data_IF_496931704480
#
_entry.id   IF_496931704480
#
_cell.length_a   1.000
_cell.length_b   1.000
_cell.length_c   1.000
_cell.angle_alpha   90.00
_cell.angle_beta   90.00
_cell.angle_gamma   90.00
#
_symmetry.space_group_name_H-M   'P 1'
#
loop_
_entity.id
_entity.type
_entity.pdbx_description
1 polymer ?
#
# COMPACT_ATOMS: atom_id res chain seq x y z
N UNK A 1 62.34 9.50 -40.64
CA UNK A 1 62.29 8.52 -42.61
C UNK A 1 61.12 8.98 -42.65
N UNK A 2 60.34 9.80 -43.29
CA UNK A 2 60.04 9.72 -44.63
C UNK A 2 58.44 9.67 -44.36
N UNK A 3 57.36 10.91 -44.41
CA UNK A 3 56.80 11.26 -45.93
C UNK A 3 56.23 10.94 -46.44
N UNK A 4 54.89 11.06 -47.01
CA UNK A 4 54.26 12.34 -47.24
C UNK A 4 53.04 12.29 -47.39
N UNK A 5 52.11 13.57 -47.28
CA UNK A 5 52.02 14.72 -48.23
C UNK A 5 50.83 14.47 -49.17
N UNK A 6 49.61 14.84 -48.95
CA UNK A 6 48.92 16.06 -50.08
C UNK A 6 48.45 15.54 -51.49
N UNK A 7 47.37 15.88 -51.57
CA UNK A 7 46.75 16.88 -52.85
C UNK A 7 44.69 15.90 -53.22
N UNK A 8 44.32 16.80 -52.83
CA UNK A 8 43.42 17.80 -53.51
C UNK A 8 42.73 17.44 -54.62
N UNK A 9 41.20 17.04 -54.80
CA UNK A 9 40.75 17.78 -56.05
C UNK A 9 39.22 18.01 -55.74
N UNK A 10 38.24 19.36 -55.87
CA UNK A 10 36.82 19.51 -55.75
C UNK A 10 36.89 19.46 -57.51
N UNK A 11 35.94 18.74 -58.17
CA UNK A 11 35.01 19.30 -59.29
C UNK A 11 33.63 18.25 -59.64
N UNK A 12 32.59 19.21 -59.17
CA UNK A 12 31.30 19.04 -60.02
C UNK A 12 29.96 18.20 -59.95
N UNK A 13 28.85 19.40 -59.09
CA UNK A 13 27.46 18.83 -59.95
C UNK A 13 26.81 17.78 -59.54
N UNK A 14 25.62 18.65 -58.69
CA UNK A 14 24.24 18.35 -59.31
C UNK A 14 23.07 17.36 -59.77
N UNK A 15 22.82 16.64 -60.01
CA UNK A 15 21.12 16.41 -59.68
C UNK A 15 20.78 15.07 -59.50
N UNK A 16 19.82 15.47 -58.17
CA UNK A 16 19.15 14.20 -57.74
C UNK A 16 18.75 14.43 -56.14
N UNK A 17 18.32 15.62 -55.83
CA UNK A 17 17.28 15.70 -54.51
C UNK A 17 15.95 16.48 -54.66
N UNK A 18 15.35 16.29 -55.97
CA UNK A 18 14.03 16.76 -56.17
C UNK A 18 12.95 15.46 -56.26
N UNK A 19 13.27 14.37 -56.19
CA UNK A 19 12.32 13.04 -56.56
C UNK A 19 11.93 12.35 -54.93
N UNK A 20 12.94 12.52 -54.40
CA UNK A 20 12.90 11.45 -52.86
C UNK A 20 12.26 12.08 -52.04
N UNK A 21 12.17 13.57 -51.87
CA UNK A 21 11.68 14.39 -50.60
C UNK A 21 9.99 14.29 -50.80
N UNK A 22 9.20 13.97 -52.03
CA UNK A 22 8.05 13.29 -52.74
C UNK A 22 6.66 12.22 -51.75
N UNK A 23 8.15 11.32 -51.71
CA UNK A 23 7.74 10.01 -51.02
C UNK A 23 7.78 9.76 -50.06
N UNK A 24 8.68 10.22 -49.19
CA UNK A 24 8.68 9.84 -48.10
C UNK A 24 7.44 10.51 -47.15
N UNK A 25 6.69 11.69 -48.03
CA UNK A 25 5.33 12.26 -47.41
C UNK A 25 3.97 11.44 -47.57
N UNK A 26 4.56 10.77 -48.84
CA UNK A 26 2.95 9.46 -48.81
C UNK A 26 3.09 8.48 -48.06
N UNK A 27 4.21 8.16 -47.57
CA UNK A 27 4.52 6.98 -46.65
C UNK A 27 4.02 7.27 -44.94
N UNK A 28 4.28 8.35 -44.90
CA UNK A 28 4.13 8.81 -43.25
C UNK A 28 2.64 9.20 -43.19
N UNK A 29 1.38 9.14 -43.96
CA UNK A 29 -0.16 9.51 -43.80
C UNK A 29 -0.37 8.19 -43.49
N UNK A 30 -0.19 6.49 -44.10
CA UNK A 30 -0.79 5.64 -44.42
C UNK A 30 -0.97 5.05 -43.20
N UNK A 31 0.66 5.36 -42.32
CA UNK A 31 0.70 4.71 -41.14
C UNK A 31 0.27 5.34 -39.74
N UNK A 32 -1.02 5.85 -40.09
CA UNK A 32 -2.26 6.42 -39.17
C UNK A 32 -3.24 6.42 -39.00
N UNK A 33 -4.18 5.46 -39.74
CA UNK A 33 -5.70 4.79 -39.68
C UNK A 33 -6.15 3.52 -39.20
N UNK A 34 -5.60 2.73 -39.24
CA UNK A 34 -5.62 1.06 -39.76
C UNK A 34 -4.89 0.63 -37.53
N UNK A 35 -3.72 1.48 -37.49
CA UNK A 35 -3.35 1.32 -36.00
C UNK A 35 -4.28 1.91 -35.01
N UNK A 36 -5.03 2.93 -35.56
CA UNK A 36 -5.51 3.47 -34.20
C UNK A 36 -6.73 3.02 -34.20
N UNK A 37 -7.23 2.47 -35.35
CA UNK A 37 -8.38 1.72 -35.36
C UNK A 37 -8.62 0.23 -34.97
N UNK A 38 -7.20 -0.47 -34.40
CA UNK A 38 -7.08 -1.52 -33.75
C UNK A 38 -6.94 -1.09 -32.61
N UNK A 39 -6.50 -0.16 -32.09
CA UNK A 39 -5.77 0.35 -30.29
C UNK A 39 -7.76 0.91 -30.15
N UNK A 40 -8.52 1.26 -30.86
CA UNK A 40 -9.87 1.56 -30.40
C UNK A 40 -10.70 0.54 -30.11
N UNK A 41 -10.70 -0.37 -31.33
CA UNK A 41 -11.29 -1.77 -31.00
C UNK A 41 -11.18 -2.09 -29.73
N UNK A 42 -9.76 -2.55 -29.48
CA UNK A 42 -9.04 -2.99 -28.07
C UNK A 42 -9.34 -2.33 -26.50
N UNK A 43 -9.78 -0.77 -27.10
CA UNK A 43 -9.97 -0.18 -25.81
C UNK A 43 -11.89 -0.30 -25.55
N UNK A 44 -12.63 -0.23 -26.89
CA UNK A 44 -14.24 -0.49 -26.66
C UNK A 44 -14.08 -2.35 -26.05
N UNK A 45 -13.25 -2.66 -26.38
CA UNK A 45 -14.27 -4.42 -25.61
C UNK A 45 -13.66 -4.40 -24.11
N UNK A 46 -12.93 -3.30 -23.46
CA UNK A 46 -12.85 -2.80 -22.37
C UNK A 46 -13.75 -1.93 -21.14
N UNK A 47 -14.15 -2.04 -22.11
CA UNK A 47 -15.11 -0.25 -21.63
C UNK A 47 -16.95 -0.68 -21.61
N UNK A 48 -17.04 -2.09 -20.96
CA UNK A 48 -18.72 -1.91 -20.15
C UNK A 48 -18.02 -1.94 -18.07
N UNK A 49 -18.79 -1.25 -18.02
CA UNK A 49 -18.88 -0.58 -16.40
C UNK A 49 -17.41 -0.19 -15.62
N UNK A 50 -17.20 0.76 -16.42
CA UNK A 50 -16.52 1.93 -16.32
C UNK A 50 -17.73 3.38 -16.68
N UNK A 51 -18.27 3.58 -15.15
CA UNK A 51 -18.98 4.88 -15.58
C UNK A 51 -18.36 6.17 -15.18
N UNK A 52 -18.08 7.24 -16.06
CA UNK A 52 -17.34 8.30 -16.30
C UNK A 52 -18.00 9.37 -15.61
N UNK A 53 -16.79 10.11 -14.67
CA UNK A 53 -17.11 11.43 -14.16
C UNK A 53 -15.36 11.74 -14.27
N UNK A 54 -15.24 12.47 -15.38
CA UNK A 54 -14.89 13.63 -15.42
C UNK A 54 -15.48 15.10 -16.22
N UNK A 55 -15.39 15.58 -14.54
CA UNK A 55 -15.99 16.99 -14.71
C UNK A 55 -14.63 18.19 -15.10
N UNK A 56 -14.86 18.03 -16.51
CA UNK A 56 -14.68 19.28 -17.29
C UNK A 56 -14.75 20.78 -16.94
N UNK A 57 -13.94 21.39 -15.65
CA UNK A 57 -14.20 22.51 -15.96
C UNK A 57 -13.19 23.31 -16.74
N UNK A 58 -14.19 23.08 -18.27
CA UNK A 58 -13.60 24.52 -19.85
C UNK A 58 -14.61 24.96 -20.17
N UNK A 59 -15.75 24.84 -19.66
CA UNK A 59 -17.02 25.94 -20.54
C UNK A 59 -17.23 26.79 -20.26
N UNK A 60 -16.28 28.28 -19.75
CA UNK A 60 -16.93 29.58 -19.44
C UNK A 60 -15.85 30.43 -20.08
N UNK A 61 -15.47 30.30 -21.57
CA UNK A 61 -15.67 31.44 -22.35
C UNK A 61 -16.26 31.64 -23.42
N UNK A 62 -16.46 33.10 -23.95
CA UNK A 62 -17.30 33.38 -24.97
C UNK A 62 -18.66 33.51 -24.47
N UNK A 63 -18.95 34.31 -24.04
CA UNK A 63 -20.25 35.50 -24.53
C UNK A 63 -19.38 36.87 -24.48
N UNK A 64 -19.44 37.95 -25.92
CA UNK A 64 -19.64 38.97 -26.19
C UNK A 64 -20.36 40.22 -25.57
N UNK A 65 -19.95 40.93 -24.84
CA UNK A 65 -20.40 42.22 -25.43
C UNK A 65 -19.65 43.25 -25.42
N UNK A 66 -19.98 44.19 -26.61
CA UNK A 66 -19.04 45.52 -27.01
C UNK A 66 -19.60 46.72 -25.73
N UNK A 67 -19.04 47.22 -25.17
CA UNK A 67 -19.21 48.71 -25.32
C UNK A 67 -17.96 49.55 -25.13
N UNK A 68 -17.45 50.54 -25.90
CA UNK A 68 -16.78 51.70 -26.10
C UNK A 68 -17.11 52.78 -25.02
N UNK A 69 -15.87 53.23 -24.05
CA UNK A 69 -15.20 54.50 -23.66
C UNK A 69 -14.78 54.58 -22.36
N UNK A 70 -13.76 55.59 -22.68
CA UNK A 70 -12.84 56.37 -21.80
C UNK A 70 -12.57 56.55 -20.60
N UNK A 71 -11.16 56.33 -20.09
CA UNK A 71 -10.42 57.23 -19.39
C UNK A 71 -11.06 57.79 -17.90
N UNK A 72 -9.84 57.14 -16.81
CA UNK A 72 -9.55 57.90 -15.78
C UNK A 72 -10.17 57.95 -14.29
N UNK A 73 -9.34 57.90 -13.39
CA UNK A 73 -9.07 58.48 -12.04
C UNK A 73 -10.03 58.43 -10.97
N UNK A 74 -9.66 57.18 -9.74
CA UNK A 74 -9.37 58.20 -8.11
C UNK A 74 -10.52 58.42 -7.67
N UNK A 75 -10.37 57.72 -6.14
CA UNK A 75 -10.84 57.71 -5.13
C UNK A 75 -12.77 57.83 -4.19
N UNK A 76 -12.90 57.30 -3.49
CA UNK A 76 -13.21 57.76 -2.87
C UNK A 76 -14.75 56.81 -1.98
N UNK A 77 -14.47 56.23 -0.55
CA UNK A 77 -15.46 56.19 0.54
C UNK A 77 -16.98 55.28 0.04
N UNK A 78 -17.08 54.03 0.92
CA UNK A 78 -17.79 54.11 1.57
C UNK A 78 -19.29 54.13 1.02
N UNK A 79 -20.49 52.37 1.19
CA UNK A 79 -21.59 52.17 1.56
C UNK A 79 -21.85 50.88 1.16
N UNK A 80 -22.50 49.83 2.59
CA UNK A 80 -23.16 49.38 2.53
C UNK A 80 -23.92 48.43 1.35
N UNK A 81 -24.06 47.19 1.16
CA UNK A 81 -25.04 45.57 1.47
C UNK A 81 -25.41 45.92 -0.11
N UNK A 82 -25.07 44.19 -0.64
CA UNK A 82 -26.32 43.67 -1.31
C UNK A 82 -25.48 42.63 -1.55
N UNK A 83 -25.72 41.05 -0.30
CA UNK A 83 -26.44 39.86 -0.64
C UNK A 83 -26.22 39.18 -1.77
N UNK A 84 -25.22 38.67 -2.36
CA UNK A 84 -25.40 37.64 -3.92
C UNK A 84 -24.38 36.71 -3.40
N UNK A 85 -25.44 35.92 -2.37
CA UNK A 85 -25.68 34.89 -2.41
C UNK A 85 -24.50 34.03 -3.17
N UNK A 86 -23.73 33.34 -3.14
CA UNK A 86 -22.65 32.46 -3.70
C UNK A 86 -23.28 31.31 -2.85
N UNK A 87 -24.11 30.41 -3.90
CA UNK A 87 -24.49 29.51 -3.46
C UNK A 87 -23.71 28.90 -3.46
N UNK A 88 -23.02 28.47 -2.17
CA UNK A 88 -22.41 27.55 -1.16
C UNK A 88 -23.52 26.44 -1.88
N UNK A 89 -23.02 25.54 -2.86
CA UNK A 89 -23.47 24.34 -2.78
C UNK A 89 -23.85 23.68 -1.71
N UNK A 90 -24.07 23.29 -0.57
CA UNK A 90 -24.20 22.14 0.25
C UNK A 90 -24.44 20.98 -0.41
N UNK A 91 -23.32 20.58 -1.05
CA UNK A 91 -23.09 19.33 -1.51
C UNK A 91 -23.80 18.53 -0.02
N UNK A 92 -25.03 17.94 -0.01
CA UNK A 92 -25.75 16.83 0.89
C UNK A 92 -24.37 16.16 1.30
N UNK A 93 -23.86 16.17 2.71
CA UNK A 93 -22.17 16.30 3.27
C UNK A 93 -22.76 14.60 3.40
N UNK A 94 -23.90 13.87 3.94
CA UNK A 94 -24.04 12.75 4.52
C UNK A 94 -23.41 11.27 3.51
N UNK A 95 -24.34 11.82 2.28
CA UNK A 95 -24.12 10.47 1.07
C UNK A 95 -22.29 10.25 1.03
N UNK A 96 -21.82 10.66 0.26
CA UNK A 96 -20.49 11.28 0.19
C UNK A 96 -19.64 9.83 1.36
N UNK A 97 -19.97 10.21 2.17
CA UNK A 97 -19.20 9.53 3.93
C UNK A 97 -19.86 8.07 3.68
N UNK A 98 -20.78 7.94 3.58
CA UNK A 98 -21.31 6.45 3.08
C UNK A 98 -21.23 5.44 2.02
N UNK A 99 -20.63 6.51 0.56
CA UNK A 99 -19.96 6.38 -0.64
C UNK A 99 -18.54 5.75 -0.17
N UNK A 100 -17.78 6.77 -0.10
CA UNK A 100 -16.49 6.30 0.75
C UNK A 100 -16.34 4.86 1.43
N UNK A 101 -16.90 5.13 2.56
CA UNK A 101 -16.60 3.95 3.75
C UNK A 101 -17.49 2.32 2.94
N UNK A 102 -18.37 2.81 1.82
CA UNK A 102 -18.46 1.35 0.98
C UNK A 102 -17.15 0.99 -0.05
N UNK A 103 -16.65 2.20 -0.31
CA UNK A 103 -15.57 1.63 -1.14
C UNK A 103 -14.35 0.59 -0.27
N UNK A 104 -14.07 1.68 0.47
CA UNK A 104 -13.31 1.26 2.06
C UNK A 104 -13.69 -0.30 2.17
N UNK A 105 -15.04 -0.65 2.55
CA UNK A 105 -15.45 -2.00 3.52
C UNK A 105 -15.19 -2.85 1.93
N UNK A 106 -15.31 -2.58 0.67
CA UNK A 106 -15.27 -3.55 -0.14
C UNK A 106 -13.94 -3.29 -0.49
N UNK A 107 -13.03 -2.91 -0.79
CA UNK A 107 -11.47 -2.96 -0.68
C UNK A 107 -10.73 -3.80 0.86
N UNK A 108 -11.56 -3.93 1.81
CA UNK A 108 -11.31 -5.16 2.71
C UNK A 108 -11.63 -6.08 2.93
N UNK A 109 -13.22 -6.48 2.13
CA UNK A 109 -13.27 -7.31 1.53
C UNK A 109 -12.47 -8.42 0.54
N UNK A 110 -12.02 -7.38 -0.58
CA UNK A 110 -11.24 -7.95 -1.23
C UNK A 110 -9.57 -8.10 -0.48
N UNK A 111 -9.44 -7.30 0.41
CA UNK A 111 -7.98 -7.72 0.86
C UNK A 111 -8.03 -8.88 1.58
N UNK A 112 -8.93 -9.56 2.54
CA UNK A 112 -9.68 -10.37 3.60
C UNK A 112 -9.81 -11.81 2.33
N UNK A 113 -10.29 -11.48 1.30
CA UNK A 113 -10.25 -12.92 0.46
C UNK A 113 -8.70 -13.03 0.32
N UNK A 114 -7.80 -12.12 -0.26
CA UNK A 114 -6.38 -12.50 -0.31
C UNK A 114 -5.74 -12.81 0.73
N UNK A 115 -6.11 -12.88 1.72
CA UNK A 115 -5.48 -13.41 2.70
C UNK A 115 -6.05 -14.65 3.09
N UNK A 116 -7.08 -14.85 3.09
CA UNK A 116 -7.63 -15.73 3.09
C UNK A 116 -7.09 -17.23 2.30
N UNK A 117 -6.69 -16.63 0.90
CA UNK A 117 -6.09 -17.57 0.02
C UNK A 117 -4.76 -17.63 0.18
N UNK A 118 -4.11 -16.86 0.93
CA UNK A 118 -2.48 -16.55 1.07
C UNK A 118 -2.37 -17.87 2.30
N UNK A 119 -2.97 -17.54 3.06
CA UNK A 119 -3.25 -18.69 4.14
C UNK A 119 -3.63 -19.96 3.74
N UNK A 120 -4.59 -20.52 2.98
CA UNK A 120 -4.87 -21.90 2.30
C UNK A 120 -3.53 -22.30 1.56
N UNK A 121 -2.90 -21.34 1.12
CA UNK A 121 -1.31 -21.59 0.24
C UNK A 121 -0.46 -22.27 1.14
N UNK A 122 -0.38 -21.58 2.26
CA UNK A 122 0.86 -21.62 3.03
C UNK A 122 0.29 -22.79 4.16
N UNK A 123 -0.89 -23.06 4.63
CA UNK A 123 -1.46 -24.65 5.38
C UNK A 123 -1.30 -25.61 4.51
N UNK A 124 -1.73 -25.38 3.21
CA UNK A 124 -1.15 -26.27 1.61
C UNK A 124 -0.31 -27.38 1.52
N UNK A 125 0.98 -26.30 1.64
CA UNK A 125 2.35 -26.54 1.40
C UNK A 125 3.08 -26.80 2.53
N UNK A 126 2.73 -26.41 3.81
CA UNK A 126 3.12 -27.56 5.30
C UNK A 126 2.63 -28.95 5.24
N UNK A 127 1.45 -28.46 4.60
CA UNK A 127 0.94 -30.30 4.70
C UNK A 127 1.96 -30.97 4.11
N UNK A 128 1.86 -30.49 2.78
CA UNK A 128 2.81 -31.08 1.67
C UNK A 128 4.37 -31.06 2.05
N UNK A 129 4.79 -30.29 2.68
CA UNK A 129 5.90 -30.37 2.77
C UNK A 129 6.43 -31.52 4.10
N UNK A 130 5.16 -31.74 5.37
CA UNK A 130 5.07 -32.71 6.31
C UNK A 130 5.22 -34.25 5.49
N UNK A 131 4.74 -34.41 4.49
CA UNK A 131 4.91 -35.57 3.88
C UNK A 131 6.51 -35.82 3.50
N UNK A 132 7.09 -35.32 3.26
CA UNK A 132 8.83 -35.45 3.16
C UNK A 132 9.37 -35.55 3.98
N UNK A 133 8.83 -35.21 5.37
CA UNK A 133 9.49 -35.14 6.63
C UNK A 133 9.92 -36.44 7.39
N UNK A 134 10.95 -36.89 7.44
CA UNK A 134 11.44 -38.32 8.19
C UNK A 134 11.50 -37.76 9.76
N UNK A 135 10.87 -38.55 10.49
CA UNK A 135 10.67 -39.43 11.91
C UNK A 135 11.90 -39.72 12.55
N UNK A 136 12.77 -39.43 13.72
CA UNK A 136 13.85 -39.80 14.09
C UNK A 136 15.37 -38.49 13.50
N UNK A 137 15.02 -38.05 12.73
CA UNK A 137 16.38 -37.37 11.81
C UNK A 137 16.58 -35.93 13.29
N UNK A 138 17.87 -35.74 13.79
CA UNK A 138 18.88 -35.12 15.00
C UNK A 138 18.48 -33.60 14.58
N UNK A 139 18.00 -32.82 15.62
CA UNK A 139 17.75 -31.61 15.22
C UNK A 139 18.98 -31.13 14.66
N UNK A 140 19.40 -29.68 14.09
CA UNK A 140 20.08 -28.91 14.12
C UNK A 140 21.03 -27.98 15.23
N UNK A 141 22.64 -28.17 15.08
CA UNK A 141 22.82 -27.52 16.30
C UNK A 141 22.23 -26.18 16.69
N UNK A 142 22.32 -25.70 16.96
CA UNK A 142 21.55 -24.05 18.08
C UNK A 142 21.68 -23.80 19.26
N UNK A 143 23.17 -22.46 18.66
CA UNK A 143 23.98 -22.28 20.13
C UNK A 143 23.26 -21.84 21.16
N UNK A 144 21.81 -21.21 20.55
CA UNK A 144 21.03 -20.71 22.11
C UNK A 144 19.83 -22.17 22.51
N UNK A 145 20.12 -22.77 21.79
CA UNK A 145 18.80 -24.36 22.36
C UNK A 145 20.01 -24.79 22.98
N UNK A 146 21.46 -25.07 22.83
CA UNK A 146 22.50 -25.45 23.38
C UNK A 146 22.55 -24.82 24.74
N UNK A 147 22.73 -23.41 24.78
CA UNK A 147 22.67 -22.71 26.10
C UNK A 147 21.33 -23.10 26.91
N UNK A 148 19.88 -23.01 26.59
CA UNK A 148 19.18 -23.23 27.04
C UNK A 148 18.76 -24.83 26.91
N UNK A 149 19.64 -25.71 27.87
CA UNK A 149 19.12 -27.28 28.14
C UNK A 149 17.98 -27.89 27.86
N UNK A 150 17.32 -27.07 29.33
CA UNK A 150 16.25 -27.66 29.53
C UNK A 150 14.87 -26.68 29.42
N UNK A 151 13.65 -26.82 28.73
CA UNK A 151 12.34 -26.04 28.04
C UNK A 151 11.81 -25.82 29.75
N UNK A 152 11.77 -24.30 29.83
CA UNK A 152 10.60 -24.01 31.10
C UNK A 152 9.57 -24.63 30.49
N UNK A 153 8.60 -25.68 32.25
CA UNK A 153 8.02 -26.09 31.39
C UNK A 153 6.08 -25.40 31.65
N UNK A 154 6.26 -24.24 31.76
CA UNK A 154 5.35 -23.28 31.61
C UNK A 154 5.31 -22.79 29.82
N UNK A 155 6.10 -22.92 29.09
CA UNK A 155 6.50 -22.33 28.20
C UNK A 155 6.16 -23.43 26.83
N UNK A 156 4.98 -23.58 26.61
CA UNK A 156 3.98 -24.65 25.70
C UNK A 156 3.67 -23.85 24.69
N UNK A 157 3.60 -24.83 23.27
CA UNK A 157 2.69 -23.92 22.12
C UNK A 157 1.87 -23.10 22.45
N UNK A 158 0.83 -23.25 23.27
CA UNK A 158 -0.46 -22.38 23.47
C UNK A 158 0.07 -21.22 23.92
N UNK A 159 1.17 -21.18 24.98
CA UNK A 159 1.43 -19.88 25.75
C UNK A 159 2.56 -18.76 25.03
N UNK A 160 3.14 -19.41 23.78
CA UNK A 160 3.66 -18.82 22.80
C UNK A 160 2.86 -18.25 22.29
N UNK A 161 2.05 -19.30 21.57
CA UNK A 161 0.44 -18.55 20.57
C UNK A 161 0.12 -17.62 21.26
N UNK A 162 -0.55 -17.50 22.72
CA UNK A 162 -1.33 -16.67 23.29
C UNK A 162 -0.46 -15.25 23.47
N UNK A 163 1.01 -14.96 23.77
CA UNK A 163 1.20 -13.75 23.58
C UNK A 163 1.55 -13.53 22.46
N UNK A 164 1.49 -13.92 21.08
CA UNK A 164 1.69 -13.49 20.18
C UNK A 164 0.32 -12.86 19.38
N UNK A 165 -1.18 -13.98 20.05
CA UNK A 165 -2.17 -13.31 20.02
C UNK A 165 -2.74 -12.66 20.70
N UNK A 166 -2.23 -12.27 22.05
CA UNK A 166 -2.41 -11.06 22.72
C UNK A 166 -1.54 -9.64 22.14
N UNK A 167 0.11 -9.85 21.58
CA UNK A 167 -0.24 -8.60 20.96
C UNK A 167 -0.99 -8.23 19.74
N UNK A 168 -1.61 -9.42 18.84
CA UNK A 168 -2.80 -8.81 17.93
C UNK A 168 -3.62 -8.03 18.24
N UNK A 169 -4.27 -8.82 19.51
CA UNK A 169 -5.40 -8.30 20.21
C UNK A 169 -4.83 -6.56 20.65
N UNK A 170 -3.64 -6.45 21.14
CA UNK A 170 -3.65 -4.68 21.28
C UNK A 170 -3.68 -3.99 20.34
N UNK A 171 -2.89 -4.67 19.71
CA UNK A 171 -2.75 -3.82 18.03
C UNK A 171 -4.05 -3.62 17.73
N UNK A 172 -4.92 -4.65 17.27
CA UNK A 172 -6.06 -4.16 16.64
C UNK A 172 -7.12 -3.37 17.27
N UNK A 173 -6.91 -3.50 18.98
CA UNK A 173 -7.82 -2.67 19.87
C UNK A 173 -7.16 -1.36 20.00
N UNK A 174 -5.67 -0.94 19.97
CA UNK A 174 -5.22 0.38 19.55
C UNK A 174 -5.36 1.07 17.91
N UNK A 175 -5.73 0.67 17.29
CA UNK A 175 -5.84 0.70 15.67
C UNK A 175 -6.79 0.54 15.15
N UNK A 176 -7.65 -0.31 15.67
CA UNK A 176 -8.97 -1.11 15.64
C UNK A 176 -10.22 0.68 15.92
N UNK A 177 -9.74 0.36 17.21
CA UNK A 177 -10.84 1.70 17.88
C UNK A 177 -10.29 3.26 18.27
N UNK A 178 -8.87 3.18 18.57
CA UNK A 178 -8.33 4.57 18.88
C UNK A 178 -7.92 5.09 17.93
N UNK A 179 -7.66 5.31 16.51
CA UNK A 179 -7.52 5.55 14.94
C UNK A 179 -9.50 6.30 14.42
N UNK A 180 -9.04 7.04 13.42
CA UNK A 180 -10.14 7.84 12.74
C UNK A 180 -10.62 5.93 12.10
N UNK A 181 -11.81 6.04 11.72
CA UNK A 181 -12.27 4.39 10.76
C UNK A 181 -11.81 4.08 9.76
N UNK A 182 -11.56 5.21 8.82
CA UNK A 182 -11.21 5.46 7.26
C UNK A 182 -9.56 4.94 7.55
N UNK A 183 -8.53 5.84 8.09
CA UNK A 183 -7.54 5.19 8.44
C UNK A 183 -7.27 3.86 9.33
N UNK A 184 -8.25 3.14 10.30
CA UNK A 184 -8.39 2.16 10.87
C UNK A 184 -8.16 0.78 10.00
N UNK A 185 -9.44 1.14 8.91
CA UNK A 185 -9.65 0.29 7.73
C UNK A 185 -8.49 0.07 7.14
N UNK A 186 -7.56 1.07 6.50
CA UNK A 186 -6.91 1.29 5.85
C UNK A 186 -5.22 0.16 6.22
N UNK A 187 -4.84 0.97 7.85
CA UNK A 187 -4.21 -0.26 8.54
C UNK A 187 -4.75 -1.57 8.47
N UNK A 188 -5.46 -2.05 8.39
CA UNK A 188 -6.25 -3.63 8.79
C UNK A 188 -6.03 -3.98 7.47
N UNK A 189 -6.17 -3.19 5.85
CA UNK A 189 -5.81 -3.64 4.63
C UNK A 189 -4.48 -4.05 4.40
N UNK A 190 -3.49 -2.96 4.87
CA UNK A 190 -2.12 -2.94 4.81
C UNK A 190 -2.01 -4.05 5.98
N UNK A 191 -1.93 -4.46 6.84
CA UNK A 191 -1.87 -5.84 8.09
C UNK A 191 -1.94 -6.95 6.83
N UNK A 192 -3.10 -7.14 6.65
CA UNK A 192 -3.81 -8.42 5.89
C UNK A 192 -2.89 -8.65 4.70
N UNK A 193 -2.92 -7.39 3.71
CA UNK A 193 -2.27 -7.83 2.06
C UNK A 193 -0.52 -7.90 2.07
N UNK A 194 0.01 -7.48 3.33
CA UNK A 194 1.52 -7.75 3.85
C UNK A 194 1.91 -9.14 4.65
N UNK A 195 0.82 -9.89 5.46
CA UNK A 195 0.68 -11.14 6.03
C UNK A 195 0.12 -11.96 4.53
N UNK A 196 -0.77 -11.89 3.90
CA UNK A 196 -0.52 -12.73 2.97
C UNK A 196 0.68 -12.58 1.85
N UNK A 197 1.12 -11.91 1.53
CA UNK A 197 2.25 -11.83 0.90
C UNK A 197 3.31 -12.81 1.48
N UNK A 198 3.84 -12.48 2.98
CA UNK A 198 4.74 -13.15 3.59
C UNK A 198 4.48 -14.54 3.30
N UNK A 199 3.01 -15.18 3.40
CA UNK A 199 2.83 -16.50 3.62
C UNK A 199 3.04 -17.27 2.19
N UNK A 200 2.79 -16.47 0.98
CA UNK A 200 2.59 -16.74 -0.23
C UNK A 200 4.35 -17.38 -0.38
N UNK A 201 5.15 -16.45 0.15
CA UNK A 201 6.25 -16.24 -0.46
C UNK A 201 7.30 -17.51 0.70
N UNK A 202 6.75 -17.49 2.25
CA UNK A 202 7.35 -18.53 2.86
C UNK A 202 6.72 -20.11 2.23
N UNK A 203 5.45 -19.89 1.85
CA UNK A 203 5.15 -21.62 1.43
C UNK A 203 5.77 -21.91 0.41
N UNK A 204 6.65 -21.18 -0.86
CA UNK A 204 7.57 -21.86 -1.85
C UNK A 204 8.89 -22.29 -0.47
N UNK A 205 9.34 -21.31 0.26
CA UNK A 205 10.63 -21.71 1.32
C UNK A 205 10.33 -23.11 1.74
N UNK A 206 9.35 -23.43 2.17
CA UNK A 206 8.47 -24.67 3.54
C UNK A 206 8.89 -25.73 2.55
N UNK A 207 7.89 -25.19 1.00
CA UNK A 207 8.32 -26.50 0.20
C UNK A 207 9.45 -27.13 -0.15
N UNK A 208 10.41 -25.75 -0.75
CA UNK A 208 11.54 -26.33 -1.49
C UNK A 208 12.83 -26.71 -0.52
N UNK A 209 12.48 -26.75 0.52
CA UNK A 209 13.28 -27.29 1.78
C UNK A 209 12.92 -27.49 3.26
N UNK A 210 13.11 -29.19 3.40
CA UNK A 210 12.63 -29.74 4.83
C UNK A 210 13.60 -29.55 5.87
N UNK A 211 13.91 -29.12 7.34
CA UNK A 211 14.70 -29.42 8.17
C UNK A 211 14.03 -30.32 9.00
N UNK A 212 14.62 -30.59 10.00
CA UNK A 212 14.57 -31.20 11.01
C UNK A 212 14.14 -30.37 12.01
N UNK A 213 12.81 -31.06 12.28
CA UNK A 213 12.17 -30.32 13.50
C UNK A 213 13.11 -30.38 14.85
N UNK A 214 13.14 -29.20 15.77
CA UNK A 214 13.87 -28.64 17.03
C UNK A 214 13.12 -29.74 18.12
N UNK A 215 12.02 -29.92 18.12
CA UNK A 215 11.58 -31.03 18.58
C UNK A 215 11.65 -32.89 18.04
N UNK A 216 12.35 -33.14 18.35
CA UNK A 216 12.92 -35.11 17.84
C UNK A 216 11.32 -35.91 18.11
N UNK A 217 10.20 -35.49 19.16
CA UNK A 217 9.14 -36.50 19.04
C UNK A 217 7.77 -35.93 17.89
N UNK A 218 8.41 -35.11 17.22
CA UNK A 218 7.02 -34.09 16.33
C UNK A 218 6.50 -35.29 15.48
N UNK A 219 5.83 -35.31 15.07
CA UNK A 219 4.80 -36.28 13.96
C UNK A 219 4.03 -35.62 12.99
N UNK A 220 4.65 -35.88 11.58
CA UNK A 220 3.94 -34.95 10.15
C UNK A 220 2.96 -35.28 10.35
N UNK A 221 2.39 -33.71 9.38
CA UNK A 221 1.07 -34.13 8.82
C UNK A 221 0.74 -34.86 8.11
N UNK A 222 -0.16 -36.04 7.60
CA UNK A 222 -0.39 -36.59 6.37
C UNK A 222 -0.94 -35.92 5.68
N UNK A 223 -0.85 -36.13 3.88
CA UNK A 223 -1.51 -35.41 2.89
C UNK A 223 -2.81 -36.23 3.19
N UNK A 224 -4.32 -35.55 3.20
CA UNK A 224 -5.47 -36.85 2.74
C UNK A 224 -6.24 -36.07 1.37
N UNK A 225 -7.72 -36.72 1.36
CA UNK A 225 -8.18 -36.09 0.79
C UNK A 225 -8.42 -34.52 1.07
N UNK A 226 -9.20 -33.70 -0.40
CA UNK A 226 -9.21 -32.39 0.00
C UNK A 226 -9.76 -31.79 1.07
N UNK A 227 -11.03 -32.20 1.23
CA UNK A 227 -12.14 -32.26 2.85
C UNK A 227 -11.34 -32.56 3.46
N UNK A 228 -11.03 -33.36 4.07
CA UNK A 228 -9.69 -33.55 5.41
C UNK A 228 -8.51 -32.93 5.42
N UNK A 229 -8.07 -32.14 4.29
CA UNK A 229 -7.08 -31.24 4.62
C UNK A 229 -7.71 -30.23 4.48
N UNK A 230 -8.58 -29.65 4.15
CA UNK A 230 -9.62 -28.24 4.69
C UNK A 230 -9.58 -28.22 6.64
N UNK A 231 -10.15 -29.62 6.74
CA UNK A 231 -10.44 -29.94 8.36
C UNK A 231 -8.72 -29.47 8.77
N UNK A 232 -8.09 -30.58 8.62
CA UNK A 232 -6.67 -29.73 8.68
C UNK A 232 -6.19 -28.10 9.01
N UNK A 233 -6.51 -27.79 8.08
CA UNK A 233 -6.16 -26.76 7.80
C UNK A 233 -6.65 -25.54 9.03
N UNK A 234 -8.08 -25.47 9.23
CA UNK A 234 -8.48 -25.29 10.49
C UNK A 234 -8.07 -25.88 11.79
N UNK A 235 -7.65 -27.23 12.16
CA UNK A 235 -6.90 -27.19 12.98
C UNK A 235 -5.49 -26.38 13.25
N UNK A 236 -4.66 -25.98 11.97
CA UNK A 236 -3.36 -25.19 11.72
C UNK A 236 -3.07 -23.57 12.43
N UNK A 237 -4.51 -23.40 11.47
CA UNK A 237 -4.38 -22.01 11.86
C UNK A 237 -5.40 -21.99 13.02
N UNK A 238 -6.00 -22.52 14.08
CA UNK A 238 -5.99 -22.70 15.59
C UNK A 238 -5.05 -22.92 16.45
N UNK A 239 -3.98 -23.37 15.76
CA UNK A 239 -2.81 -23.90 16.55
C UNK A 239 -3.37 -25.17 17.57
N UNK A 240 -4.11 -26.13 17.01
CA UNK A 240 -4.87 -27.14 17.71
C UNK A 240 -3.75 -28.29 17.18
N UNK A 241 -2.45 -28.11 16.12
CA UNK A 241 -1.89 -29.32 15.55
C UNK A 241 -0.44 -28.47 15.44
N UNK A 242 0.56 -29.36 15.69
CA UNK A 242 1.44 -28.57 15.19
C UNK A 242 2.23 -29.37 14.35
N UNK A 243 3.09 -28.39 13.44
CA UNK A 243 3.69 -28.72 12.30
C UNK A 243 4.99 -28.82 12.28
N UNK A 244 5.41 -30.01 12.05
CA UNK A 244 6.90 -30.23 11.77
C UNK A 244 8.11 -29.38 11.20
N UNK A 245 7.65 -29.68 9.73
CA UNK A 245 8.28 -28.55 8.84
C UNK A 245 8.09 -26.86 8.02
N UNK A 246 7.87 -26.51 9.43
CA UNK A 246 7.23 -24.99 9.28
C UNK A 246 8.38 -24.20 10.12
N UNK A 247 9.50 -24.63 9.48
CA UNK A 247 10.65 -23.79 9.43
C UNK A 247 11.34 -23.11 8.68
N UNK A 248 13.02 -22.79 8.66
CA UNK A 248 13.22 -21.73 7.58
C UNK A 248 13.31 -20.05 8.05
N UNK A 249 12.16 -19.84 7.62
CA UNK A 249 11.07 -18.60 7.68
C UNK A 249 10.13 -18.37 9.03
N UNK A 250 10.58 -18.09 10.22
CA UNK A 250 10.05 -18.06 11.30
C UNK A 250 8.31 -17.31 11.19
N UNK A 251 7.12 -17.83 10.73
CA UNK A 251 5.86 -16.95 10.46
C UNK A 251 5.60 -16.16 11.68
N UNK A 252 5.46 -16.63 13.15
CA UNK A 252 5.55 -16.29 14.02
C UNK A 252 6.37 -14.82 14.48
N UNK A 253 7.19 -14.84 14.37
CA UNK A 253 8.37 -13.73 14.50
C UNK A 253 8.13 -12.33 12.95
N UNK A 254 8.12 -13.34 11.95
CA UNK A 254 7.24 -12.16 10.87
C UNK A 254 6.25 -11.27 10.87
N UNK A 255 5.26 -12.39 11.89
CA UNK A 255 4.13 -11.59 11.86
C UNK A 255 4.05 -10.79 13.10
N UNK A 256 4.91 -11.00 14.10
CA UNK A 256 5.76 -10.21 15.27
C UNK A 256 6.32 -8.55 14.94
N UNK A 257 6.97 -8.80 14.03
CA UNK A 257 7.97 -7.79 13.39
C UNK A 257 6.90 -6.81 12.64
N UNK A 258 6.28 -7.28 11.96
CA UNK A 258 4.93 -6.77 11.23
C UNK A 258 4.23 -5.71 12.36
N UNK A 259 3.88 -6.31 13.09
CA UNK A 259 2.66 -5.65 14.26
C UNK A 259 3.80 -4.25 14.99
N UNK A 260 5.40 -5.21 15.21
CA UNK A 260 6.01 -3.58 16.07
C UNK A 260 6.11 -2.90 15.26
N UNK A 261 6.36 -2.98 13.68
CA UNK A 261 6.55 -1.87 12.57
C UNK A 261 5.49 -0.75 12.66
N UNK A 262 4.07 -1.39 12.62
CA UNK A 262 3.18 -0.74 12.35
C UNK A 262 3.06 0.25 14.20
N UNK A 263 3.30 0.03 15.20
CA UNK A 263 3.70 0.67 16.16
C UNK A 263 4.27 1.45 15.68
N UNK A 264 5.44 1.33 15.27
CA UNK A 264 7.01 2.58 15.00
C UNK A 264 6.06 3.52 14.41
N UNK A 265 5.30 3.20 13.08
CA UNK A 265 4.94 4.16 12.21
C UNK A 265 3.93 5.05 12.76
N UNK A 266 2.87 4.26 13.14
CA UNK A 266 1.78 4.97 13.57
C UNK A 266 1.45 5.70 14.97
N UNK A 267 2.18 5.04 15.82
CA UNK A 267 2.29 5.26 17.36
C UNK A 267 3.07 6.04 17.41
N UNK A 268 3.15 8.02 18.22
CA UNK A 268 3.97 8.79 18.33
C UNK A 268 4.79 8.95 19.96
N UNK A 269 4.26 8.33 20.75
CA UNK A 269 4.38 7.96 22.36
C UNK A 269 5.77 7.48 22.04
N UNK A 270 7.09 7.49 22.59
CA UNK A 270 8.09 7.07 22.46
C UNK A 270 8.15 6.02 23.30
N UNK A 271 7.61 6.09 24.89
CA UNK A 271 7.69 5.17 25.92
C UNK A 271 6.86 4.46 25.28
N UNK A 272 5.57 4.09 25.08
CA UNK A 272 4.70 2.43 24.00
C UNK A 272 5.79 2.55 23.08
N UNK A 273 6.34 3.20 21.94
CA UNK A 273 7.50 2.46 21.20
C UNK A 273 8.15 1.41 22.07
N UNK A 274 8.63 2.01 23.04
CA UNK A 274 9.80 1.02 24.07
C UNK A 274 9.00 0.03 24.13
N UNK A 275 8.30 0.06 24.97
CA UNK A 275 7.55 -1.23 25.82
C UNK A 275 7.27 -1.94 24.84
N UNK A 276 6.98 -1.61 23.31
CA UNK A 276 6.29 -2.76 22.47
C UNK A 276 7.76 -3.20 21.94
N UNK A 277 8.37 -2.62 21.67
CA UNK A 277 10.26 -3.08 21.39
C UNK A 277 10.72 -4.03 22.05
N UNK A 278 10.36 -3.91 23.38
CA UNK A 278 10.89 -4.81 24.55
C UNK A 278 10.13 -6.32 24.63
N UNK A 279 8.61 -5.83 24.25
CA UNK A 279 7.77 -7.31 24.15
C UNK A 279 8.17 -7.86 22.73
N UNK A 280 8.12 -7.27 21.82
CA UNK A 280 8.53 -7.91 20.80
C UNK A 280 10.24 -8.66 21.07
N UNK A 281 11.21 -8.05 21.64
CA UNK A 281 12.59 -8.70 21.85
C UNK A 281 12.08 -10.08 22.98
N UNK A 282 11.07 -9.75 23.77
CA UNK A 282 10.67 -10.78 24.77
C UNK A 282 9.69 -12.12 23.73
N UNK A 283 9.51 -11.89 23.17
CA UNK A 283 8.05 -13.20 21.88
C UNK A 283 9.51 -13.95 21.74
N UNK A 284 10.58 -13.01 20.54
CA UNK A 284 11.11 -13.71 20.06
C UNK A 284 12.06 -14.66 20.99
N UNK A 285 12.24 -14.17 22.23
CA UNK A 285 13.22 -15.52 22.88
C UNK A 285 12.56 -16.34 23.50
N UNK A 286 10.80 -16.16 23.96
CA UNK A 286 10.09 -17.46 24.17
C UNK A 286 10.16 -18.43 22.75
N UNK A 287 10.01 -17.76 21.61
CA UNK A 287 9.74 -18.44 20.55
C UNK A 287 11.26 -19.46 19.92
N UNK A 288 12.27 -18.84 20.70
CA UNK A 288 13.82 -19.85 20.64
C UNK A 288 13.94 -20.84 21.70
N UNK A 289 13.90 -20.00 23.37
CA UNK A 289 13.39 -21.01 24.30
C UNK A 289 12.60 -22.14 23.99
N UNK A 290 11.95 -22.27 23.37
CA UNK A 290 10.32 -23.19 23.59
C UNK A 290 10.87 -24.50 22.46
N UNK A 291 12.14 -24.00 21.89
CA UNK A 291 12.24 -24.79 20.56
C UNK A 291 11.05 -24.76 19.32
N UNK A 292 10.28 -24.03 20.10
CA UNK A 292 9.43 -23.47 18.48
C UNK A 292 10.33 -23.34 17.11
N UNK A 293 10.83 -22.48 16.83
CA UNK A 293 11.91 -22.19 15.96
C UNK A 293 13.25 -22.32 16.01
N UNK A 294 14.52 -22.42 15.38
CA UNK A 294 15.46 -22.13 15.29
C UNK A 294 15.84 -20.74 15.40
N UNK A 295 17.22 -20.59 16.05
CA UNK A 295 17.61 -18.75 16.03
C UNK A 295 17.47 -18.25 14.61
N UNK A 296 18.08 -19.02 13.58
CA UNK A 296 18.19 -18.89 12.43
C UNK A 296 17.05 -18.26 11.85
N UNK A 297 15.80 -18.88 11.85
CA UNK A 297 14.28 -18.71 11.15
C UNK A 297 14.02 -17.33 11.97
N UNK A 298 14.35 -16.81 13.07
CA UNK A 298 13.69 -16.23 13.92
C UNK A 298 14.44 -14.94 13.47
N UNK A 299 16.05 -14.93 12.88
CA UNK A 299 16.43 -13.82 12.39
C UNK A 299 16.09 -13.24 11.22
N UNK A 300 15.65 -14.69 10.06
CA UNK A 300 15.18 -14.81 9.17
C UNK A 300 14.08 -14.05 9.06
N UNK A 301 12.78 -14.61 9.83
CA UNK A 301 11.26 -13.85 10.14
C UNK A 301 11.33 -12.41 10.74
N UNK A 302 12.38 -12.29 11.41
CA UNK A 302 12.60 -10.59 10.76
C UNK A 302 13.09 -9.88 10.10
N UNK A 303 13.92 -10.01 9.27
CA UNK A 303 14.65 -9.41 8.06
C UNK A 303 13.32 -9.78 7.24
N UNK A 304 12.95 -10.67 6.83
CA UNK A 304 12.01 -11.04 6.03
C UNK A 304 10.62 -9.70 6.19
N UNK A 305 9.94 -10.04 7.47
CA UNK A 305 8.66 -9.06 7.91
C UNK A 305 9.19 -8.23 7.69
N UNK A 306 10.47 -7.47 8.69
CA UNK A 306 10.86 -6.02 8.15
C UNK A 306 11.11 -5.60 7.05
N UNK A 307 11.76 -6.52 5.68
CA UNK A 307 11.68 -6.04 4.05
C UNK A 307 10.55 -5.78 3.69
N UNK A 308 9.30 -6.45 3.97
CA UNK A 308 8.31 -6.71 3.11
C UNK A 308 7.52 -5.35 3.61
N UNK A 309 7.49 -4.79 5.40
CA UNK A 309 7.04 -3.75 5.50
C UNK A 309 7.66 -2.41 4.74
N UNK A 310 9.14 -2.33 4.97
CA UNK A 310 9.47 -1.29 4.04
C UNK A 310 9.60 -1.35 2.25
N UNK A 311 9.37 -2.43 1.72
CA UNK A 311 9.36 -2.67 0.31
C UNK A 311 7.77 -2.09 0.36
N UNK A 312 6.43 -2.66 0.82
CA UNK A 312 4.78 -2.48 0.89
C UNK A 312 5.14 -0.83 0.92
N UNK A 313 5.90 -0.04 2.18
CA UNK A 313 5.74 1.20 2.27
C UNK A 313 5.94 2.11 1.27
N UNK A 314 7.47 1.98 0.78
CA UNK A 314 8.17 2.19 -0.34
C UNK A 314 7.14 2.22 -1.90
N UNK A 315 6.67 1.21 -1.87
CA UNK A 315 5.16 1.22 -3.52
C UNK A 315 4.22 2.57 -2.65
N UNK A 316 4.08 2.64 -1.67
CA UNK A 316 2.88 3.40 -1.49
C UNK A 316 3.29 4.72 -1.66
N UNK A 317 4.51 5.07 -1.42
CA UNK A 317 4.69 6.47 -1.74
C UNK A 317 5.36 6.84 -2.72
N UNK A 318 5.63 6.32 -3.68
CA UNK A 318 6.35 5.76 -4.84
C UNK A 318 4.59 6.52 -5.78
N UNK A 319 3.67 5.50 -5.24
CA UNK A 319 2.61 5.62 -5.78
C UNK A 319 1.71 7.22 -5.36
N UNK A 320 1.73 7.66 -4.32
CA UNK A 320 1.19 8.71 -3.87
C UNK A 320 2.03 9.91 -4.25
N UNK A 321 3.60 10.19 -4.92
CA UNK A 321 4.04 11.07 -5.03
C UNK A 321 3.62 11.38 -6.46
N UNK A 322 3.29 9.98 -7.62
CA UNK A 322 3.32 10.03 -9.02
C UNK A 322 1.43 10.63 -9.14
N UNK A 323 0.94 10.27 -7.95
CA UNK A 323 -0.77 10.57 -7.97
C UNK A 323 -0.92 12.14 -7.62
N UNK A 324 -0.17 12.54 -6.87
CA UNK A 324 0.13 14.39 -6.62
C UNK A 324 0.67 14.85 -7.93
N UNK A 325 1.42 14.48 -8.38
CA UNK A 325 2.11 15.22 -9.60
C UNK A 325 1.37 14.92 -10.97
N UNK A 326 0.64 13.75 -11.17
CA UNK A 326 0.23 13.78 -12.38
C UNK A 326 -1.34 13.20 -12.72
N UNK A 327 -1.75 12.96 -11.29
CA UNK A 327 -3.19 12.81 -11.26
C UNK A 327 -3.37 11.46 -12.05
N UNK A 328 -2.07 10.89 -12.01
CA UNK A 328 -2.12 9.15 -12.56
C UNK A 328 -0.80 8.34 -11.56
N UNK A 329 -1.34 7.14 -11.72
CA UNK A 329 -0.40 6.51 -11.06
C UNK A 329 0.97 5.68 -12.38
N UNK A 330 0.31 6.28 -13.68
CA UNK A 330 1.22 5.61 -14.55
C UNK A 330 2.45 6.94 -14.25
N UNK A 331 3.67 5.97 -15.16
CA UNK A 331 4.85 6.64 -15.58
C UNK A 331 4.83 7.44 -16.58
N UNK A 332 5.06 9.00 -16.63
CA UNK A 332 4.78 9.62 -17.19
C UNK A 332 6.00 9.66 -18.22
N UNK A 333 7.13 8.94 -18.21
CA UNK A 333 8.46 9.04 -18.96
C UNK A 333 8.59 7.61 -18.86
N UNK A 334 8.30 6.78 -20.49
CA UNK A 334 8.56 5.73 -20.55
C UNK A 334 10.48 5.62 -21.06
N UNK A 335 10.93 4.74 -21.04
CA UNK A 335 12.24 4.74 -21.75
C UNK A 335 13.71 4.64 -20.34
N UNK A 336 14.87 4.72 -20.65
CA UNK A 336 15.87 4.69 -19.87
C UNK A 336 16.04 5.78 -19.32
N UNK A 337 15.22 7.10 -19.53
CA UNK A 337 15.48 8.26 -18.72
C UNK A 337 14.29 8.48 -17.57
N UNK A 338 13.64 7.15 -17.37
CA UNK A 338 13.37 6.72 -15.99
C UNK A 338 13.72 6.45 -14.62
N UNK A 339 13.21 6.56 -13.70
CA UNK A 339 14.18 5.99 -12.42
C UNK A 339 14.03 4.58 -12.40
N UNK A 340 14.41 3.80 -11.46
CA UNK A 340 14.39 2.01 -11.29
C UNK A 340 13.03 1.79 -11.73
N UNK A 341 12.07 2.50 -10.44
CA UNK A 341 10.98 1.87 -10.54
C UNK A 341 9.84 2.26 -11.61
N UNK A 342 10.14 3.15 -12.54
CA UNK A 342 9.16 3.37 -13.76
C UNK A 342 9.91 2.69 -14.73
N UNK A 343 11.25 1.85 -15.25
CA UNK A 343 11.51 1.21 -16.35
C UNK A 343 11.28 -0.41 -15.43
N UNK A 344 11.45 -0.83 -14.56
CA UNK A 344 10.55 -1.97 -13.69
C UNK A 344 9.32 -2.61 -14.34
N UNK A 345 8.71 -3.24 -15.08
CA UNK A 345 7.59 -3.63 -15.27
C UNK A 345 6.90 -4.36 -13.92
N UNK A 346 7.42 -5.19 -13.15
CA UNK A 346 7.08 -6.04 -12.17
C UNK A 346 6.63 -5.08 -11.41
N UNK A 347 7.63 -3.87 -10.77
CA UNK A 347 6.97 -2.42 -9.84
C UNK A 347 5.98 -1.55 -10.47
N UNK A 348 5.78 -1.28 -11.65
CA UNK A 348 4.22 -0.91 -12.35
C UNK A 348 3.69 -1.58 -11.67
N UNK A 349 3.53 -3.23 -11.72
CA UNK A 349 2.48 -4.25 -11.47
C UNK A 349 1.81 -3.80 -9.95
N UNK A 350 3.09 -3.91 -9.42
CA UNK A 350 2.41 -3.78 -7.62
C UNK A 350 2.15 -2.64 -7.34
N UNK A 351 2.53 -1.65 -8.01
CA UNK A 351 2.27 0.14 -7.71
C UNK A 351 0.95 0.18 -7.95
N UNK A 352 0.48 -0.17 -9.01
CA UNK A 352 -1.05 -0.42 -9.67
C UNK A 352 -1.86 -1.20 -8.84
N UNK A 353 -1.56 -2.33 -8.27
CA UNK A 353 -1.71 -3.21 -7.52
C UNK A 353 -2.59 -2.49 -6.03
N UNK A 354 -0.77 -2.38 -5.14
CA UNK A 354 -1.43 -1.54 -4.16
C UNK A 354 -2.05 0.06 -4.21
N UNK A 355 -2.00 0.80 -5.24
CA UNK A 355 -3.49 2.07 -5.04
C UNK A 355 -4.80 1.64 -5.34
N UNK A 356 -4.64 0.52 -6.17
CA UNK A 356 -6.40 -0.02 -6.56
C UNK A 356 -6.71 -0.26 -5.15
N UNK A 357 -5.70 -1.32 -4.06
CA UNK A 357 -6.55 -2.41 -3.01
C UNK A 357 -6.45 -1.47 -1.88
N UNK A 358 -5.67 0.00 -1.68
CA UNK A 358 -6.01 1.16 -0.58
C UNK A 358 -6.79 1.94 -0.87
N UNK A 359 -7.34 1.88 -2.30
CA UNK A 359 -8.25 3.40 -2.68
C UNK A 359 -7.34 4.44 -2.41
N UNK A 360 -6.13 4.66 -3.19
CA UNK A 360 -4.82 5.41 -2.69
C UNK A 360 -5.30 6.73 -3.38
N UNK A 361 -6.05 6.80 -5.33
CA UNK A 361 -6.97 7.64 -5.65
C UNK A 361 -7.83 8.59 -4.70
N UNK A 362 -8.88 7.88 -4.14
CA UNK A 362 -9.93 8.10 -3.43
C UNK A 362 -9.52 8.98 -2.54
N UNK A 363 -8.57 8.27 -1.71
CA UNK A 363 -7.17 9.29 -0.37
C UNK A 363 -7.09 10.59 -0.92
N UNK A 364 -6.22 10.76 -1.82
CA UNK A 364 -5.46 12.07 -2.77
C UNK A 364 -6.64 13.28 -2.76
N UNK A 365 -7.43 12.43 -3.59
CA UNK A 365 -8.68 13.21 -4.04
C UNK A 365 -9.59 14.00 -2.68
N UNK A 366 -9.50 12.97 -2.24
CA UNK A 366 -10.28 13.65 -0.84
C UNK A 366 -9.42 14.78 -0.04
N UNK A 367 -8.10 14.68 0.00
CA UNK A 367 -7.16 14.92 0.49
C UNK A 367 -6.89 16.96 0.08
N UNK A 368 -7.59 16.60 -1.47
CA UNK A 368 -8.04 17.78 -2.41
C UNK A 368 -8.90 18.42 -1.92
N UNK A 369 -9.64 18.40 -1.44
CA UNK A 369 -10.99 18.50 -0.99
C UNK A 369 -10.78 19.98 -0.06
N UNK A 370 -11.87 21.03 0.04
CA UNK A 370 -11.34 22.06 0.99
C UNK A 370 -12.02 21.95 2.32
N UNK A 371 -13.29 20.79 2.24
CA UNK A 371 -13.83 20.80 3.16
C UNK A 371 -13.27 20.07 4.42
N UNK A 372 -13.89 21.78 5.34
CA UNK A 372 -13.09 21.28 6.86
C UNK A 372 -13.97 20.20 7.66
N UNK A 373 -15.08 19.47 7.43
CA UNK A 373 -15.36 18.42 8.54
C UNK A 373 -14.77 17.47 8.62
N UNK A 374 -13.81 17.01 7.90
CA UNK A 374 -13.17 15.94 7.86
C UNK A 374 -11.93 15.58 7.85
N UNK A 375 -11.40 15.65 9.62
CA UNK A 375 -10.35 14.89 9.84
C UNK A 375 -10.32 13.54 10.16
N UNK A 376 -10.72 12.79 8.79
CA UNK A 376 -10.80 11.48 8.55
C UNK A 376 -9.58 10.61 8.43
N UNK A 377 -8.34 11.24 8.47
CA UNK A 377 -6.93 10.51 7.61
C UNK A 377 -5.70 11.39 8.40
N UNK A 378 -6.49 12.99 9.20
CA UNK A 378 -5.18 13.91 9.47
C UNK A 378 -6.07 14.35 10.40
N UNK A 379 -5.41 15.22 11.23
CA UNK A 379 -6.06 16.62 12.33
C UNK A 379 -5.54 17.91 11.43
N UNK A 380 -4.81 17.75 10.33
CA UNK A 380 -4.31 19.04 9.79
C UNK A 380 -5.56 19.87 9.08
N UNK A 381 -5.40 21.49 9.11
CA UNK A 381 -5.75 22.43 8.26
C UNK A 381 -6.01 22.12 7.07
N UNK A 382 -7.12 21.91 6.26
CA UNK A 382 -7.38 21.61 5.34
C UNK A 382 -7.16 22.56 3.61
N UNK A 383 -6.15 22.33 2.84
CA UNK A 383 -5.38 23.43 2.17
C UNK A 383 -6.01 23.16 0.71
N UNK A 384 -5.45 23.62 0.08
CA UNK A 384 -6.06 23.72 -1.26
C UNK A 384 -5.30 22.61 -2.40
N UNK A 385 -5.79 22.35 -4.09
CA UNK A 385 -4.53 21.72 -4.85
C UNK A 385 -3.17 22.31 -4.86
N UNK A 386 -2.76 23.44 -5.02
CA UNK A 386 -1.68 24.03 -4.94
C UNK A 386 -0.47 24.12 -3.38
N UNK A 387 -1.57 23.33 -2.38
CA UNK A 387 -0.72 23.03 -1.42
C UNK A 387 -0.54 21.60 -0.88
N UNK A 388 -0.76 20.59 -1.73
CA UNK A 388 0.12 19.20 -1.54
C UNK A 388 1.61 19.40 -2.28
N UNK A 389 1.18 20.32 -2.77
CA UNK A 389 3.04 20.64 -3.54
C UNK A 389 3.27 22.13 -3.23
N UNK A 390 4.70 21.97 -2.61
CA UNK A 390 5.15 23.32 -2.40
C UNK A 390 6.40 24.51 -3.08
N UNK A 391 6.02 25.10 -3.93
CA UNK A 391 6.96 25.51 -4.61
C UNK A 391 8.04 26.21 -3.77
N UNK A 392 9.24 25.49 -3.76
CA UNK A 392 10.41 26.65 -3.29
C UNK A 392 11.59 26.80 -4.46
N UNK A 393 12.31 27.98 -4.40
CA UNK A 393 13.57 27.69 -5.03
C UNK A 393 14.60 27.74 -4.23
N UNK A 394 15.50 26.99 -4.29
CA UNK A 394 17.30 26.42 -4.36
C UNK A 394 17.84 27.85 -4.43
N UNK A 395 19.29 27.58 -4.10
CA UNK A 395 20.19 28.77 -3.80
C UNK A 395 21.09 29.23 -5.22
N UNK A 396 20.57 28.70 -6.74
CA UNK A 396 21.03 29.00 -7.79
C UNK A 396 19.83 29.64 -8.27
N UNK A 397 18.45 30.17 -7.64
CA UNK A 397 16.97 29.90 -7.49
C UNK A 397 16.14 29.42 -9.04
N UNK A 398 16.66 28.29 -8.69
CA UNK A 398 16.15 27.62 -9.69
C UNK A 398 14.47 26.81 -8.83
N UNK A 399 13.42 26.90 -9.14
CA UNK A 399 12.25 26.46 -9.08
C UNK A 399 12.25 24.78 -8.81
N UNK A 400 11.71 24.18 -7.81
CA UNK A 400 11.21 22.83 -7.68
C UNK A 400 10.02 22.34 -6.64
N UNK A 401 9.46 21.35 -6.52
CA UNK A 401 8.41 21.26 -5.82
C UNK A 401 8.70 20.21 -4.86
N UNK A 402 8.25 21.02 -3.40
CA UNK A 402 8.67 19.90 -2.82
C UNK A 402 6.82 19.74 -1.59
N UNK A 403 6.88 18.51 -1.05
CA UNK A 403 5.83 17.72 -0.50
C UNK A 403 5.18 18.18 0.59
N UNK A 404 3.76 18.36 1.11
CA UNK A 404 3.80 19.40 2.65
C UNK A 404 3.26 18.29 3.36
N UNK A 405 3.57 18.55 4.82
CA UNK A 405 3.35 17.56 5.76
C UNK A 405 1.78 17.18 5.41
N UNK A 406 0.62 17.87 4.77
CA UNK A 406 -0.68 17.88 4.63
C UNK A 406 -0.46 16.19 3.68
N UNK A 407 0.14 16.28 2.20
CA UNK A 407 0.48 15.60 1.12
C UNK A 407 1.00 14.02 2.22
N UNK A 408 1.97 13.92 3.29
CA UNK A 408 2.15 12.81 4.02
C UNK A 408 1.12 12.05 4.48
N UNK A 409 0.45 13.17 5.83
CA UNK A 409 -0.68 12.67 6.13
C UNK A 409 -1.51 11.93 5.49
N UNK A 410 -1.92 12.48 4.69
CA UNK A 410 -3.45 12.18 3.41
C UNK A 410 -3.00 10.29 3.37
N UNK A 411 -2.11 9.98 2.85
CA UNK A 411 -2.06 8.29 2.60
C UNK A 411 -1.12 7.60 3.30
N UNK A 412 -0.15 8.37 4.28
CA UNK A 412 0.44 7.69 5.46
C UNK A 412 -0.19 7.67 6.85
N UNK A 413 -1.48 8.57 6.93
CA UNK A 413 -1.87 8.92 8.61
C UNK A 413 -0.83 9.67 9.27
N UNK A 414 -1.72 10.27 10.34
CA UNK A 414 -0.89 10.97 11.23
C UNK A 414 -0.80 10.31 12.65
N UNK A 415 -1.52 9.02 13.35
CA UNK A 415 -1.46 8.29 14.28
C UNK A 415 -1.93 8.45 15.34
N UNK A 416 -1.98 9.84 15.09
CA UNK A 416 -2.59 10.29 16.56
C UNK A 416 -3.58 9.47 17.28
N UNK A 417 -3.71 9.31 18.28
CA UNK A 417 -4.74 8.97 19.52
C UNK A 417 -5.99 9.80 19.14
N UNK A 418 -7.22 9.14 18.46
CA UNK A 418 -8.30 9.75 18.90
C UNK A 418 -9.78 8.87 18.62
N UNK A 419 -10.54 9.17 19.48
CA UNK A 419 -11.99 8.37 19.91
C UNK A 419 -12.61 8.94 19.05
N UNK A 420 -12.75 9.19 17.50
CA UNK A 420 -14.08 9.35 17.35
C UNK A 420 -14.99 8.06 16.47
N UNK A 421 -13.65 7.19 16.35
CA UNK A 421 -14.41 5.91 15.92
C UNK A 421 -15.72 5.06 17.01
N UNK A 422 -14.86 4.97 18.12
CA UNK A 422 -15.65 5.21 19.44
C UNK A 422 -16.95 5.82 19.56
N UNK A 423 -16.66 7.06 19.33
CA UNK A 423 -18.02 7.84 19.71
C UNK A 423 -18.65 7.54 18.14
N UNK A 424 -18.49 7.30 16.99
CA UNK A 424 -18.78 6.78 16.23
C UNK A 424 -19.93 5.81 16.22
N UNK A 425 -19.17 4.68 16.41
CA UNK A 425 -20.02 3.13 17.17
C UNK A 425 -20.77 3.32 18.16
N UNK A 426 -20.85 4.31 19.49
CA UNK A 426 -21.60 4.57 20.54
C UNK A 426 -22.87 5.48 19.55
N UNK A 427 -22.90 6.60 18.19
CA UNK A 427 -23.83 6.73 18.11
C UNK A 427 -24.74 5.99 17.11
N UNK A 428 -24.18 5.31 16.57
CA UNK A 428 -24.92 4.32 15.63
C UNK A 428 -25.59 2.92 16.49
N UNK A 429 -24.89 2.98 17.56
CA UNK A 429 -25.76 1.80 18.75
C UNK A 429 -26.73 2.39 19.34
N UNK A 430 -26.54 3.79 19.71
CA UNK A 430 -28.03 4.76 20.61
C UNK A 430 -28.83 4.73 19.54
N UNK A 431 -28.66 5.04 17.32
CA UNK A 431 -29.75 5.16 17.06
C UNK A 431 -30.07 3.73 16.69
N UNK A 432 -29.40 2.91 17.11
CA UNK A 432 -29.92 1.18 16.58
C UNK A 432 -31.28 1.08 18.19
N UNK A 433 -30.60 1.28 19.04
CA UNK A 433 -31.43 0.89 20.53
C UNK A 433 -32.77 1.92 20.47
N UNK A 434 -32.60 2.93 19.79
CA UNK A 434 -33.82 3.68 19.97
C UNK A 434 -33.76 5.13 21.10
N UNK A 435 -32.46 4.95 21.22
CA UNK A 435 -31.52 5.75 23.00
C UNK A 435 -31.90 7.16 22.22
N UNK A 436 -32.10 7.97 21.05
CA UNK A 436 -31.92 9.58 20.61
C UNK A 436 -33.91 9.34 21.25
N UNK A 437 -34.39 10.07 22.57
CA UNK A 437 -35.02 10.60 22.73
C UNK A 437 -34.87 12.31 23.17
N UNK A 438 -35.31 12.92 22.67
CA UNK A 438 -35.23 14.02 21.96
C UNK A 438 -35.16 14.84 23.64
N UNK A 439 -34.32 15.91 23.98
CA UNK A 439 -34.49 16.92 24.78
C UNK A 439 -34.01 18.02 24.01
#
# INVERSE_FOLDING_TARGET
>A
MIEGNINANTTHQNTTNNKIEKNFIKEKDIINNDTIKILIEHNNSFNDESTNYITTFNDIKDKHYNHKDSYSDNKGHYFEGQENIKKSVEIKNCPYKKKMLKIFLRRLVCATIIGIIGICIQCYFIILSDTYYKTGDEPLKDRLHEIFKEIPAFMNTPFVNGSIMFFLAITLLRFGLFCPLLLSITILIRIILMLSFIYCIRSFFIYVTTLPCPIPTCQPLKHKTLVENLYTFYLIITAQVYECTDLVISGHTAFTTLLTFFWFFYERNIYVKTTIFLYSIYIYIIIIISRFHYTVDVLMGYVFGGSVFLFYHYLVDVAARRYALNTSVFPQTYGFSGSFTDRFQVFQYFIRAITYLEALDHRMNFALSYDKEWNCFCSCVPVNKNSLLIKKKNVRNEEYYDFSDHFYHSYAGNGTYNLSTIRNIIKEFKRFFGMNKKN
#
